data_IF_565644471951
#
_entry.id   IF_565644471951
#
_cell.length_a   1.000
_cell.length_b   1.000
_cell.length_c   1.000
_cell.angle_alpha   90.00
_cell.angle_beta   90.00
_cell.angle_gamma   90.00
#
_symmetry.space_group_name_H-M   'P 1'
#
loop_
_entity.id
_entity.type
_entity.pdbx_description
1 polymer ?
#
# COMPACT_ATOMS: atom_id res chain seq x y z
N UNK A 1 19.63 33.87 51.90
CA UNK A 1 20.26 32.76 52.46
C UNK A 1 19.68 31.76 53.13
N UNK A 2 19.62 30.54 52.41
CA UNK A 2 19.38 29.08 52.66
C UNK A 2 19.26 28.00 51.78
N UNK A 3 20.15 27.35 51.54
CA UNK A 3 20.33 26.01 49.98
C UNK A 3 20.16 24.69 51.02
N UNK A 4 19.63 24.14 50.33
CA UNK A 4 19.39 22.60 50.66
C UNK A 4 18.23 22.05 49.36
N UNK A 5 18.90 21.25 48.37
CA UNK A 5 20.06 20.23 48.75
C UNK A 5 19.58 18.53 48.69
N UNK A 6 18.80 18.43 47.97
CA UNK A 6 18.44 16.50 48.21
C UNK A 6 18.75 15.79 47.45
N UNK A 7 19.98 15.18 47.14
CA UNK A 7 19.90 14.18 46.06
C UNK A 7 20.03 12.87 46.32
N UNK A 8 18.71 12.17 45.86
CA UNK A 8 18.46 10.74 46.06
C UNK A 8 19.11 10.20 44.83
N UNK A 9 19.83 9.24 44.89
CA UNK A 9 20.77 8.72 43.70
C UNK A 9 20.46 7.34 44.21
N UNK A 10 19.44 6.45 43.53
CA UNK A 10 19.08 4.95 44.17
C UNK A 10 19.89 3.85 42.99
N UNK A 11 21.27 3.56 42.96
CA UNK A 11 22.13 2.75 42.45
C UNK A 11 20.99 1.26 42.84
N UNK A 12 20.50 0.43 41.89
CA UNK A 12 20.13 -0.63 42.33
C UNK A 12 21.17 -1.91 41.35
N UNK A 13 21.93 -2.52 41.98
CA UNK A 13 23.07 -3.52 41.46
C UNK A 13 22.80 -5.02 41.53
N UNK A 14 22.02 -5.63 41.20
CA UNK A 14 22.01 -7.21 41.33
C UNK A 14 21.90 -8.44 40.11
N UNK A 15 22.91 -8.71 39.86
CA UNK A 15 23.33 -10.44 39.81
C UNK A 15 22.24 -11.36 39.27
N UNK A 16 23.20 -11.52 38.03
CA UNK A 16 23.30 -12.73 37.67
C UNK A 16 22.50 -14.36 38.27
N UNK A 17 22.60 -14.85 37.27
CA UNK A 17 22.24 -16.77 37.03
C UNK A 17 21.76 -17.15 36.16
N UNK A 18 22.26 -18.17 35.52
CA UNK A 18 21.44 -19.53 35.12
C UNK A 18 21.08 -19.72 34.39
N UNK A 19 22.05 -21.01 33.62
CA UNK A 19 21.85 -21.98 32.53
C UNK A 19 20.83 -22.24 31.94
N UNK A 20 20.63 -23.20 31.09
CA UNK A 20 20.19 -24.28 30.59
C UNK A 20 19.26 -24.73 29.49
N UNK A 21 19.65 -25.76 28.69
CA UNK A 21 19.48 -26.43 27.87
C UNK A 21 18.82 -25.73 26.71
N UNK A 22 19.10 -26.55 25.55
CA UNK A 22 19.08 -26.43 24.28
C UNK A 22 17.84 -27.66 24.02
N UNK A 23 17.58 -27.94 22.88
CA UNK A 23 16.60 -28.47 22.34
C UNK A 23 16.40 -28.30 20.76
N UNK A 24 17.35 -29.52 20.46
CA UNK A 24 17.07 -29.85 18.69
C UNK A 24 15.91 -30.18 18.28
N UNK A 25 15.36 -29.66 17.54
CA UNK A 25 13.69 -30.35 17.12
C UNK A 25 13.92 -29.77 15.17
N UNK A 26 14.25 -31.17 14.75
CA UNK A 26 14.43 -31.03 13.36
C UNK A 26 12.49 -31.00 12.91
N UNK A 27 12.56 -30.47 11.60
CA UNK A 27 10.93 -30.08 11.74
C UNK A 27 10.57 -29.45 10.25
N UNK A 28 11.08 -30.00 9.48
CA UNK A 28 10.63 -29.43 8.10
C UNK A 28 9.16 -28.65 7.85
N UNK A 29 9.39 -27.13 7.87
CA UNK A 29 8.29 -26.38 7.38
C UNK A 29 8.37 -26.06 6.35
N UNK A 30 7.83 -26.08 5.34
CA UNK A 30 7.86 -25.57 3.86
C UNK A 30 7.76 -24.26 4.12
N UNK A 31 8.48 -23.24 4.14
CA UNK A 31 8.67 -22.00 3.79
C UNK A 31 7.13 -21.50 3.02
N UNK A 32 6.75 -20.48 2.33
CA UNK A 32 5.90 -20.23 1.40
C UNK A 32 6.69 -19.97 0.06
N UNK A 33 6.91 -20.46 -0.51
CA UNK A 33 7.93 -19.96 -1.83
C UNK A 33 7.23 -18.91 -2.16
N UNK A 34 7.55 -17.81 -2.23
CA UNK A 34 6.96 -16.47 -2.87
C UNK A 34 7.95 -17.01 -4.26
N UNK A 35 7.01 -17.03 -5.51
CA UNK A 35 7.53 -17.25 -6.60
C UNK A 35 7.42 -16.43 -7.71
N UNK A 36 8.17 -15.09 -7.76
CA UNK A 36 7.76 -13.96 -8.94
C UNK A 36 8.38 -14.89 -10.04
N UNK A 37 7.72 -15.67 -10.99
CA UNK A 37 7.64 -16.14 -12.36
C UNK A 37 7.05 -14.77 -13.02
N UNK A 38 7.26 -13.78 -13.33
CA UNK A 38 6.85 -12.78 -14.34
C UNK A 38 7.85 -13.64 -15.34
N UNK A 39 7.21 -14.45 -16.50
CA UNK A 39 7.70 -15.06 -18.03
C UNK A 39 7.88 -13.54 -18.68
N UNK A 40 9.41 -13.19 -18.94
CA UNK A 40 9.35 -12.36 -20.29
C UNK A 40 8.69 -13.04 -21.82
N UNK A 41 7.70 -12.43 -21.63
CA UNK A 41 7.11 -12.50 -22.81
C UNK A 41 7.02 -11.59 -23.71
N UNK A 42 7.96 -11.55 -24.74
CA UNK A 42 8.59 -10.73 -25.64
C UNK A 42 7.19 -11.10 -26.51
N UNK A 43 6.50 -9.55 -26.25
CA UNK A 43 5.48 -9.38 -27.39
C UNK A 43 6.58 -9.00 -29.01
N UNK A 44 6.24 -9.66 -29.81
CA UNK A 44 6.67 -9.80 -30.98
C UNK A 44 5.54 -8.71 -31.59
N UNK A 45 5.10 -7.99 -32.18
CA UNK A 45 4.09 -7.37 -32.53
C UNK A 45 3.90 -7.78 -33.94
N UNK A 46 2.79 -8.43 -34.45
CA UNK A 46 2.67 -8.92 -35.65
C UNK A 46 3.25 -7.83 -36.82
N UNK A 47 3.14 -8.58 -38.06
CA UNK A 47 3.58 -7.87 -39.24
C UNK A 47 2.17 -7.07 -39.71
N UNK A 48 2.23 -5.88 -39.68
CA UNK A 48 0.74 -5.05 -40.33
C UNK A 48 0.88 -5.16 -41.77
N UNK A 49 0.63 -5.86 -42.89
CA UNK A 49 0.26 -5.90 -44.13
C UNK A 49 0.09 -4.45 -44.77
N UNK A 50 0.56 -3.59 -45.46
CA UNK A 50 -0.47 -2.01 -45.92
C UNK A 50 -1.15 -2.81 -46.97
N UNK A 51 -2.81 -2.88 -47.08
CA UNK A 51 -3.67 -3.07 -47.74
C UNK A 51 -3.37 -2.02 -48.79
N UNK A 52 -2.69 -2.24 -50.29
CA UNK A 52 -2.85 -1.68 -51.19
C UNK A 52 -4.05 -0.71 -51.41
N UNK A 53 -4.25 0.47 -51.91
CA UNK A 53 -5.32 0.83 -52.28
C UNK A 53 -5.74 0.61 -53.65
N UNK A 54 -6.87 -0.38 -53.69
CA UNK A 54 -7.67 -0.38 -54.82
C UNK A 54 -8.53 0.97 -55.24
N UNK A 55 -8.23 1.37 -56.27
CA UNK A 55 -9.60 2.48 -56.47
C UNK A 55 -10.51 1.92 -57.67
N UNK A 56 -11.31 2.69 -57.33
CA UNK A 56 -12.54 2.55 -57.95
C UNK A 56 -13.83 1.44 -57.71
N UNK A 57 -14.99 1.90 -56.78
CA UNK A 57 -16.24 1.58 -56.82
C UNK A 57 -16.48 2.48 -55.52
N UNK A 58 -17.73 3.21 -55.91
CA UNK A 58 -18.79 3.94 -55.14
C UNK A 58 -19.04 3.75 -53.56
N UNK A 59 -18.76 4.21 -52.44
CA UNK A 59 -19.34 3.32 -51.28
C UNK A 59 -20.58 3.00 -51.51
N UNK A 60 -21.30 1.70 -51.45
CA UNK A 60 -22.57 1.97 -51.14
C UNK A 60 -23.13 1.89 -49.54
N UNK A 61 -24.12 2.62 -49.32
CA UNK A 61 -24.27 3.24 -47.92
C UNK A 61 -24.84 1.83 -47.52
N UNK A 62 -24.55 1.50 -46.44
CA UNK A 62 -24.72 0.08 -45.73
C UNK A 62 -26.35 0.39 -44.63
N UNK A 63 -27.08 -0.24 -45.19
CA UNK A 63 -28.78 0.23 -44.82
C UNK A 63 -28.56 -0.74 -43.26
N UNK A 64 -28.88 -0.17 -42.22
CA UNK A 64 -28.46 -0.50 -41.17
C UNK A 64 -28.24 0.25 -39.85
N UNK A 65 -29.41 1.20 -39.78
CA UNK A 65 -29.89 1.94 -38.84
C UNK A 65 -30.70 2.44 -39.33
N UNK A 66 -32.29 1.37 -38.82
CA UNK A 66 -33.55 1.58 -38.00
C UNK A 66 -33.64 0.37 -37.38
N UNK A 67 -33.41 -0.25 -36.12
CA UNK A 67 -34.38 -0.74 -35.50
C UNK A 67 -33.76 0.33 -34.11
N UNK A 68 -34.89 0.34 -33.48
CA UNK A 68 -35.62 0.61 -31.74
C UNK A 68 -35.79 -0.46 -31.58
N UNK A 69 -35.24 -0.65 -29.95
CA UNK A 69 -35.94 -1.46 -29.01
C UNK A 69 -35.70 -2.75 -28.70
N UNK A 70 -34.44 -2.93 -28.14
CA UNK A 70 -33.57 -3.61 -26.85
C UNK A 70 -33.73 -3.49 -25.61
N UNK A 71 -34.32 -3.71 -24.96
CA UNK A 71 -33.76 -3.31 -23.15
C UNK A 71 -32.65 -4.30 -23.07
N UNK A 72 -31.31 -3.98 -22.31
CA UNK A 72 -30.56 -4.70 -21.94
C UNK A 72 -30.78 -5.62 -21.54
N UNK A 73 -31.01 -6.83 -22.05
CA UNK A 73 -31.72 -8.09 -21.51
C UNK A 73 -30.43 -8.10 -19.86
N UNK A 74 -30.91 -7.99 -18.19
CA UNK A 74 -30.04 -8.20 -17.32
C UNK A 74 -29.41 -9.64 -17.56
N UNK A 75 -28.52 -9.43 -17.72
CA UNK A 75 -26.88 -10.95 -17.47
C UNK A 75 -27.43 -11.54 -15.87
N UNK A 76 -27.58 -12.29 -15.71
CA UNK A 76 -27.63 -12.68 -14.23
C UNK A 76 -26.62 -13.07 -13.54
N UNK A 77 -26.61 -12.01 -12.74
CA UNK A 77 -26.02 -12.17 -12.10
C UNK A 77 -25.13 -13.65 -10.84
N UNK A 78 -24.12 -13.38 -10.90
CA UNK A 78 -23.64 -15.31 -10.68
C UNK A 78 -24.04 -15.66 -9.46
N UNK A 79 -24.82 -16.78 -9.33
CA UNK A 79 -25.41 -17.19 -8.11
C UNK A 79 -24.05 -17.97 -7.20
N UNK A 80 -24.25 -16.58 -6.18
CA UNK A 80 -23.43 -17.64 -4.92
C UNK A 80 -23.43 -18.61 -4.68
N UNK A 81 -22.14 -19.26 -5.07
CA UNK A 81 -22.06 -20.74 -4.71
C UNK A 81 -21.54 -20.62 -3.45
N UNK A 82 -22.59 -21.66 -2.35
CA UNK A 82 -22.40 -22.12 -0.80
C UNK A 82 -21.01 -22.62 -1.03
N UNK A 83 -20.10 -22.20 -0.47
CA UNK A 83 -19.47 -22.96 0.34
C UNK A 83 -19.68 -24.13 1.12
N UNK A 84 -19.62 -25.50 0.67
CA UNK A 84 -20.02 -26.48 1.73
C UNK A 84 -19.82 -26.22 3.05
N UNK A 85 -20.86 -26.71 3.88
CA UNK A 85 -20.59 -26.44 5.43
C UNK A 85 -20.23 -27.08 5.47
N UNK A 86 -18.99 -26.83 6.34
CA UNK A 86 -17.50 -28.15 6.79
C UNK A 86 -18.55 -28.21 8.12
N UNK A 87 -18.23 -29.51 8.21
CA UNK A 87 -19.05 -30.25 9.45
C UNK A 87 -17.83 -29.90 10.73
N UNK A 88 -18.43 -29.71 11.87
CA UNK A 88 -17.57 -29.21 13.15
C UNK A 88 -17.27 -30.31 13.50
N UNK A 89 -15.75 -30.60 13.64
CA UNK A 89 -14.48 -31.76 14.20
C UNK A 89 -14.67 -31.42 15.22
N UNK A 90 -15.01 -32.18 16.54
CA UNK A 90 -14.89 -31.87 17.51
C UNK A 90 -13.35 -31.34 18.05
N UNK A 91 -13.29 -29.94 18.19
CA UNK A 91 -12.88 -29.53 19.01
C UNK A 91 -12.25 -29.78 20.60
N UNK A 92 -11.36 -30.61 20.51
CA UNK A 92 -10.64 -30.84 22.03
C UNK A 92 -9.66 -29.19 22.02
N UNK A 93 -10.65 -28.22 23.25
CA UNK A 93 -10.24 -26.83 24.16
C UNK A 93 -8.79 -27.35 24.51
N UNK A 94 -7.74 -27.50 24.02
CA UNK A 94 -6.22 -27.15 24.36
C UNK A 94 -6.14 -25.23 23.92
N UNK A 95 -5.78 -24.51 24.98
CA UNK A 95 -5.45 -23.45 24.58
C UNK A 95 -4.24 -22.73 24.03
N UNK A 96 -4.66 -22.87 22.24
CA UNK A 96 -3.69 -22.48 21.66
C UNK A 96 -2.96 -21.07 21.37
N UNK A 97 -1.54 -21.29 21.62
CA UNK A 97 -0.96 -19.94 21.88
C UNK A 97 -1.16 -19.83 20.43
N UNK A 98 -1.62 -18.96 19.80
CA UNK A 98 -1.63 -18.34 18.39
C UNK A 98 0.33 -17.76 18.09
N UNK A 99 0.37 -18.91 17.48
CA UNK A 99 1.75 -18.26 16.88
C UNK A 99 1.63 -17.51 15.83
N UNK A 100 2.44 -16.05 16.30
CA UNK A 100 2.34 -15.04 15.49
C UNK A 100 2.41 -14.88 14.30
N UNK A 101 1.77 -15.15 13.07
CA UNK A 101 2.52 -14.89 11.85
C UNK A 101 3.37 -14.01 11.50
N UNK A 102 4.43 -14.78 10.78
CA UNK A 102 6.16 -14.13 10.70
C UNK A 102 5.62 -12.96 9.65
N UNK A 103 5.93 -11.75 10.39
CA UNK A 103 6.21 -10.41 9.81
C UNK A 103 6.89 -10.69 8.44
N UNK A 104 5.91 -9.98 7.49
CA UNK A 104 6.10 -10.12 5.69
C UNK A 104 7.43 -9.17 5.70
N UNK A 105 8.65 -9.46 5.69
CA UNK A 105 9.73 -8.46 4.67
C UNK A 105 9.62 -8.52 3.66
N UNK A 106 9.99 -7.37 2.81
CA UNK A 106 10.46 -7.65 1.08
C UNK A 106 12.09 -7.50 1.33
N UNK A 107 12.49 -8.32 0.54
CA UNK A 107 13.74 -8.61 0.27
C UNK A 107 14.43 -7.82 -1.10
N UNK A 108 16.10 -7.13 -0.78
CA UNK A 108 16.19 -6.46 -1.94
C UNK A 108 16.43 -4.92 -1.75
N UNK A 109 16.28 -4.57 -0.17
CA UNK A 109 16.32 -3.39 -0.08
C UNK A 109 17.93 -2.83 0.55
N UNK A 110 18.75 -3.91 0.09
CA UNK A 110 20.04 -3.58 1.01
C UNK A 110 20.76 -2.86 0.23
N UNK A 111 20.81 -2.86 -1.13
CA UNK A 111 21.27 -1.81 -2.02
C UNK A 111 20.46 -0.32 -2.09
N UNK A 112 19.59 -0.09 -1.30
CA UNK A 112 19.18 1.31 -1.43
C UNK A 112 18.82 2.18 0.25
N UNK A 113 19.44 3.61 -0.41
CA UNK A 113 18.82 4.37 0.43
C UNK A 113 17.57 4.82 0.97
N UNK A 114 16.95 4.96 2.44
CA UNK A 114 15.95 5.10 2.67
C UNK A 114 15.70 6.84 3.40
N UNK A 115 14.83 7.35 2.22
CA UNK A 115 14.60 8.85 2.75
C UNK A 115 13.08 9.04 3.47
N UNK A 116 13.20 9.03 4.99
CA UNK A 116 12.20 8.78 5.99
C UNK A 116 11.00 10.31 5.39
N UNK A 117 9.71 9.62 5.54
CA UNK A 117 8.88 10.99 5.50
C UNK A 117 8.37 10.61 6.56
N UNK A 118 8.08 9.45 7.49
CA UNK A 118 7.62 9.26 8.67
C UNK A 118 7.81 8.11 9.26
N UNK A 119 8.45 8.78 10.94
CA UNK A 119 9.12 7.68 11.50
C UNK A 119 7.85 7.80 13.21
N UNK A 120 8.81 8.14 14.31
CA UNK A 120 8.10 8.68 15.21
C UNK A 120 7.17 10.44 15.01
N UNK A 121 7.83 11.09 13.99
CA UNK A 121 7.45 12.18 13.65
C UNK A 121 7.29 12.64 12.30
N UNK A 122 6.54 13.39 11.25
CA UNK A 122 6.88 13.63 9.96
C UNK A 122 7.82 14.26 9.89
N UNK A 123 8.84 14.12 8.51
CA UNK A 123 9.73 14.77 7.84
C UNK A 123 9.47 16.16 7.88
N UNK A 124 10.16 16.96 7.88
CA UNK A 124 10.36 18.43 7.65
C UNK A 124 9.98 18.30 5.99
N UNK A 125 8.64 19.70 5.64
CA UNK A 125 8.31 19.73 4.29
C UNK A 125 7.29 18.58 3.85
N UNK A 126 7.17 17.55 5.11
CA UNK A 126 5.64 17.23 4.53
C UNK A 126 4.74 17.13 5.45
N UNK A 127 3.50 16.54 5.33
CA UNK A 127 2.02 17.17 5.99
C UNK A 127 1.47 15.93 6.05
N UNK A 128 0.33 16.14 6.69
CA UNK A 128 -1.11 15.16 6.44
C UNK A 128 -2.15 16.17 6.50
N UNK A 129 -1.97 17.34 6.04
CA UNK A 129 -2.88 18.42 6.12
C UNK A 129 -4.09 18.39 4.87
N UNK A 130 -3.71 17.48 3.36
CA UNK A 130 -4.38 17.35 2.63
C UNK A 130 -5.00 15.94 2.88
N UNK A 131 -5.49 14.94 4.09
CA UNK A 131 -6.03 13.99 3.94
C UNK A 131 -7.56 14.42 4.14
N UNK A 132 -8.38 13.44 3.81
CA UNK A 132 -9.76 13.85 3.76
C UNK A 132 -10.68 12.19 3.96
N UNK A 133 -11.64 13.14 4.50
CA UNK A 133 -12.93 12.14 5.25
C UNK A 133 -12.14 10.74 6.37
N UNK A 134 -11.21 11.37 6.47
CA UNK A 134 -10.00 9.98 7.91
C UNK A 134 -10.00 11.72 9.08
N UNK A 135 -10.23 10.75 10.23
CA UNK A 135 -9.45 11.24 11.39
C UNK A 135 -8.15 10.44 11.50
N UNK A 136 -7.24 11.09 11.90
CA UNK A 136 -6.05 10.70 12.53
C UNK A 136 -4.89 11.28 13.49
N UNK A 137 -4.11 10.55 13.95
CA UNK A 137 -3.45 10.68 15.20
C UNK A 137 -1.56 10.44 14.96
N UNK A 138 -0.91 11.28 14.82
CA UNK A 138 0.30 11.13 14.49
C UNK A 138 1.06 10.50 15.65
N UNK A 139 1.01 10.55 16.82
CA UNK A 139 1.40 10.58 18.24
C UNK A 139 0.93 8.68 18.80
N UNK A 140 0.32 8.13 18.16
CA UNK A 140 -0.26 6.93 18.52
C UNK A 140 0.95 6.04 18.76
N UNK A 141 1.37 6.12 20.37
CA UNK A 141 2.01 4.69 20.73
C UNK A 141 1.73 3.65 20.94
N UNK A 142 0.20 3.25 21.20
CA UNK A 142 -0.08 1.97 21.40
C UNK A 142 -0.07 0.88 20.04
N UNK A 143 0.09 1.10 19.23
CA UNK A 143 0.45 -0.03 18.02
C UNK A 143 1.63 0.66 17.29
N UNK A 144 2.79 0.45 17.46
CA UNK A 144 3.66 0.83 16.38
C UNK A 144 4.47 -0.46 15.85
N UNK A 145 5.08 -0.21 14.75
CA UNK A 145 6.20 -1.32 14.32
C UNK A 145 7.22 -0.96 15.02
N UNK A 146 8.05 0.44 14.49
CA UNK A 146 8.90 0.95 15.73
C UNK A 146 9.37 1.88 16.14
N UNK A 147 10.04 2.06 16.69
CA UNK A 147 9.99 3.51 17.45
C UNK A 147 9.36 3.85 18.41
N UNK A 148 8.35 4.88 18.48
CA UNK A 148 7.56 5.79 19.76
C UNK A 148 6.40 5.77 18.93
N UNK A 149 6.28 6.30 18.13
CA UNK A 149 4.69 6.71 17.17
C UNK A 149 4.70 6.03 16.07
N UNK A 150 3.08 5.83 15.96
CA UNK A 150 2.88 5.23 14.54
C UNK A 150 1.46 6.30 13.93
N UNK A 151 0.73 6.10 12.55
CA UNK A 151 -0.19 7.15 12.31
C UNK A 151 -1.11 6.08 12.49
N UNK A 152 -2.01 6.58 12.92
CA UNK A 152 -3.39 5.98 13.19
C UNK A 152 -4.28 6.52 12.25
N UNK A 153 -5.11 5.92 11.41
CA UNK A 153 -6.02 6.47 10.54
C UNK A 153 -7.46 5.62 10.54
N UNK A 154 -8.51 6.21 11.12
CA UNK A 154 -9.99 6.21 10.84
C UNK A 154 -10.65 6.91 9.82
N UNK A 155 -11.39 5.64 8.94
CA UNK A 155 -12.10 6.46 7.93
C UNK A 155 -13.39 6.82 8.22
N UNK A 156 -13.55 7.76 8.11
CA UNK A 156 -15.17 8.71 8.11
C UNK A 156 -16.19 8.46 7.26
N UNK A 157 -15.70 8.51 6.07
CA UNK A 157 -16.28 7.69 4.75
C UNK A 157 -15.53 7.08 3.57
N UNK A 158 -16.87 6.57 2.59
CA UNK A 158 -16.30 6.35 1.76
C UNK A 158 -14.85 6.95 0.97
N UNK A 159 -14.34 6.19 0.39
CA UNK A 159 -13.33 6.52 -0.05
C UNK A 159 -12.49 7.85 0.62
N UNK A 160 -12.27 7.91 1.46
CA UNK A 160 -11.85 8.48 2.75
C UNK A 160 -9.86 8.01 2.43
N UNK A 161 -9.08 9.26 2.84
CA UNK A 161 -7.67 8.74 2.46
C UNK A 161 -6.90 9.33 3.44
N UNK A 162 -5.99 9.07 3.88
CA UNK A 162 -4.76 9.26 4.62
C UNK A 162 -3.78 9.67 3.33
N UNK A 163 -3.42 11.23 3.23
CA UNK A 163 -2.54 11.19 2.37
C UNK A 163 -1.46 11.99 2.94
N UNK A 164 -0.78 11.75 3.00
CA UNK A 164 1.37 12.31 2.71
C UNK A 164 1.22 12.72 1.97
N UNK A 165 1.66 14.57 1.67
CA UNK A 165 2.00 15.45 1.24
C UNK A 165 3.20 15.94 0.98
N UNK A 166 3.54 16.54 0.08
CA UNK A 166 5.04 17.25 0.00
C UNK A 166 4.56 19.22 0.11
N UNK A 167 4.73 19.87 0.91
CA UNK A 167 4.61 21.18 1.05
C UNK A 167 5.25 22.05 0.37
N UNK A 168 4.80 23.33 0.09
CA UNK A 168 4.99 24.11 -0.74
C UNK A 168 6.60 24.36 -0.43
N UNK A 169 6.91 24.70 0.58
CA UNK A 169 8.10 25.15 1.90
C UNK A 169 8.80 24.49 2.10
N UNK A 170 8.24 23.33 1.23
CA UNK A 170 9.20 21.79 1.97
C UNK A 170 10.68 22.36 1.63
N UNK A 171 12.11 21.39 2.41
CA UNK A 171 13.50 22.30 2.03
C UNK A 171 14.09 21.66 0.60
N UNK A 172 13.62 20.23 0.48
CA UNK A 172 13.72 19.19 -0.33
C UNK A 172 12.52 18.66 -1.59
N UNK A 173 13.04 18.85 -3.21
CA UNK A 173 12.33 18.66 -3.91
C UNK A 173 12.80 16.99 -4.36
N UNK A 174 11.54 15.73 -4.04
CA UNK A 174 11.80 14.94 -4.84
C UNK A 174 11.42 14.55 -6.25
N UNK A 175 12.80 14.02 -6.94
CA UNK A 175 12.18 13.90 -8.08
C UNK A 175 12.21 12.41 -8.09
N UNK A 176 11.19 11.88 -8.95
CA UNK A 176 10.94 10.65 -9.83
C UNK A 176 12.02 9.67 -10.43
N UNK A 177 13.08 10.20 -10.79
CA UNK A 177 14.59 10.00 -11.68
C UNK A 177 15.70 9.81 -10.24
N UNK A 178 15.22 9.83 -9.00
CA UNK A 178 15.98 9.65 -7.94
C UNK A 178 15.42 8.59 -7.26
N UNK A 179 14.20 8.36 -7.10
CA UNK A 179 13.46 7.56 -6.61
C UNK A 179 13.06 6.45 -7.10
N UNK A 180 13.20 4.84 -6.45
CA UNK A 180 12.62 3.96 -6.84
C UNK A 180 11.59 3.30 -6.67
N UNK A 181 11.16 3.93 -5.19
CA UNK A 181 9.67 3.71 -4.71
C UNK A 181 9.36 4.13 -3.88
N UNK A 182 8.28 3.71 -3.03
CA UNK A 182 8.15 4.13 -1.84
C UNK A 182 7.35 2.56 -0.62
N UNK A 183 8.23 2.47 0.28
CA UNK A 183 8.09 1.77 1.47
C UNK A 183 7.00 2.80 2.86
N UNK A 184 6.12 1.57 3.36
CA UNK A 184 5.43 2.02 4.53
C UNK A 184 5.07 0.53 5.44
N UNK A 185 5.14 0.42 6.36
CA UNK A 185 4.12 -0.86 7.42
C UNK A 185 3.28 -0.10 7.19
N UNK A 186 2.31 -1.56 7.46
CA UNK A 186 0.64 -1.18 7.64
C UNK A 186 0.18 -2.59 8.49
N UNK A 187 -0.26 -1.84 9.24
CA UNK A 187 -1.35 -2.70 9.85
C UNK A 187 -2.67 -2.62 10.31
N UNK A 188 -3.50 -3.52 10.54
CA UNK A 188 -4.83 -4.31 10.64
C UNK A 188 -5.53 -3.52 11.83
N UNK A 189 -4.37 -3.32 12.80
CA UNK A 189 -5.11 -2.74 14.21
C UNK A 189 -5.65 -4.25 14.65
N UNK A 190 -7.30 -3.73 15.37
CA UNK A 190 -7.65 -4.97 15.93
C UNK A 190 -8.38 -5.48 14.83
N UNK A 191 -9.06 -5.30 13.80
CA UNK A 191 -10.05 -5.77 13.16
C UNK A 191 -8.97 -6.42 11.50
N UNK A 192 -9.22 -7.70 11.26
CA UNK A 192 -8.48 -7.91 9.49
C UNK A 192 -9.10 -6.54 8.69
N UNK A 193 -8.34 -6.75 7.76
CA UNK A 193 -8.30 -5.60 6.20
C UNK A 193 -8.32 -6.57 5.42
N UNK A 194 -9.30 -6.67 4.54
CA UNK A 194 -9.38 -7.53 3.05
C UNK A 194 -8.53 -7.36 1.98
N UNK A 195 -7.81 -7.73 1.32
CA UNK A 195 -7.20 -6.59 0.41
C UNK A 195 -7.52 -5.92 -0.81
N UNK A 196 -9.29 -5.67 -1.08
CA UNK A 196 -9.53 -4.95 -1.29
C UNK A 196 -10.10 -3.67 -0.71
N UNK A 197 -10.12 -3.65 0.37
CA UNK A 197 -10.27 -2.67 1.23
C UNK A 197 -9.73 -1.42 1.70
N UNK A 198 -8.21 -1.12 1.24
CA UNK A 198 -7.36 -0.28 0.71
C UNK A 198 -6.76 -0.45 -0.37
N UNK A 199 -6.24 0.72 -0.86
CA UNK A 199 -5.50 1.07 -2.08
C UNK A 199 -4.44 2.27 -1.56
N UNK A 200 -3.04 2.08 -2.27
CA UNK A 200 -1.96 3.06 -2.21
C UNK A 200 -2.16 3.76 -3.24
N UNK A 201 -1.41 4.68 -3.69
CA UNK A 201 -1.06 5.53 -5.12
C UNK A 201 0.00 6.13 -4.71
N UNK A 202 1.14 7.05 -5.59
CA UNK A 202 1.79 7.99 -5.42
C UNK A 202 1.47 9.04 -6.10
N UNK A 203 1.25 10.28 -5.61
CA UNK A 203 0.58 11.43 -7.04
C UNK A 203 2.62 12.20 -7.03
N UNK A 204 2.26 12.19 -8.55
CA UNK A 204 3.55 13.36 -8.86
C UNK A 204 3.05 14.61 -9.54
N UNK A 205 3.91 15.33 -10.13
CA UNK A 205 3.98 16.49 -10.67
C UNK A 205 4.92 16.83 -11.52
N UNK A 206 4.64 17.48 -13.19
CA UNK A 206 5.35 17.82 -14.12
C UNK A 206 5.86 19.21 -13.70
N UNK A 207 5.41 19.72 -12.65
CA UNK A 207 4.95 21.66 -12.85
C UNK A 207 5.94 21.79 -11.44
N UNK A 208 5.25 21.29 -10.17
CA UNK A 208 5.55 21.69 -8.92
C UNK A 208 6.12 20.78 -7.99
N UNK A 209 7.46 20.62 -7.28
CA UNK A 209 7.88 20.08 -6.60
C UNK A 209 7.22 19.35 -4.88
N UNK A 210 5.91 19.89 -5.44
CA UNK A 210 5.20 20.38 -3.84
C UNK A 210 3.28 19.82 -4.26
N UNK A 211 2.78 19.43 -3.64
CA UNK A 211 1.36 19.13 -3.81
C UNK A 211 0.54 20.29 -3.72
N UNK A 212 -0.32 20.20 -5.22
CA UNK A 212 -0.98 20.93 -5.38
C UNK A 212 -2.49 20.39 -6.21
N UNK A 213 -3.91 21.20 -5.24
CA UNK A 213 -4.70 20.33 -5.62
C UNK A 213 -5.02 20.74 -7.07
N UNK A 214 -5.46 19.77 -7.92
CA UNK A 214 -6.06 20.18 -9.56
C UNK A 214 -4.89 20.27 -10.37
N UNK A 215 -3.85 19.83 -9.72
CA UNK A 215 -2.71 19.64 -10.70
C UNK A 215 -2.34 18.83 -12.29
N UNK A 216 -2.70 19.84 -13.58
CA UNK A 216 -2.72 19.01 -14.32
C UNK A 216 -1.25 19.13 -15.62
N UNK A 217 -0.56 18.83 -15.02
CA UNK A 217 0.93 19.39 -15.26
C UNK A 217 1.18 17.55 -16.11
N UNK A 218 0.95 16.66 -15.22
CA UNK A 218 1.17 15.20 -15.57
C UNK A 218 -0.14 15.47 -16.52
N UNK A 219 0.11 15.30 -17.77
CA UNK A 219 -1.05 14.75 -19.11
C UNK A 219 -1.07 13.30 -19.27
N UNK A 220 -2.19 12.85 -18.72
CA UNK A 220 -2.64 11.36 -18.84
C UNK A 220 -3.88 11.40 -20.14
N UNK A 221 -4.01 10.52 -20.78
CA UNK A 221 -5.12 10.14 -21.79
C UNK A 221 -6.19 10.60 -20.95
N UNK A 222 -7.41 11.53 -21.19
CA UNK A 222 -8.26 12.08 -20.88
C UNK A 222 -8.97 11.24 -20.58
N UNK A 223 -9.07 9.65 -20.62
CA UNK A 223 -10.08 8.64 -20.44
C UNK A 223 -9.63 7.90 -19.41
N UNK A 224 -8.16 8.17 -18.83
CA UNK A 224 -7.58 7.16 -17.86
C UNK A 224 -7.63 8.06 -16.39
N UNK A 225 -7.50 7.28 -14.87
CA UNK A 225 -7.22 7.89 -13.98
C UNK A 225 -5.87 8.77 -13.78
N UNK A 226 -5.50 9.45 -13.30
CA UNK A 226 -4.41 9.85 -13.44
C UNK A 226 -3.03 9.61 -12.71
N UNK A 227 -3.39 8.34 -11.55
CA UNK A 227 -2.24 7.91 -11.25
C UNK A 227 -2.83 6.97 -10.71
N UNK A 228 -2.76 5.30 -10.86
CA UNK A 228 -3.10 4.11 -10.58
C UNK A 228 -3.54 3.59 -8.97
N UNK A 229 -4.05 3.67 -8.38
CA UNK A 229 -4.41 2.87 -7.22
C UNK A 229 -3.98 1.49 -7.13
N UNK A 230 -3.57 1.21 -6.61
CA UNK A 230 -3.02 -0.34 -6.31
C UNK A 230 -3.16 -0.74 -4.95
N UNK A 231 -4.55 -1.85 -5.26
CA UNK A 231 -4.64 -2.49 -4.16
C UNK A 231 -3.47 -3.38 -3.36
N UNK A 232 -4.18 -4.13 -1.92
CA UNK A 232 -2.84 -4.61 -1.32
C UNK A 232 -2.59 -5.97 -2.21
N UNK A 233 -3.33 -6.62 -2.75
CA UNK A 233 -3.18 -8.30 -3.30
C UNK A 233 -2.46 -8.01 -4.80
N UNK A 234 -1.99 -6.82 -4.77
CA UNK A 234 -0.96 -6.16 -6.22
C UNK A 234 0.41 -6.66 -5.48
N UNK A 235 0.18 -5.72 -3.71
CA UNK A 235 1.77 -6.26 -3.41
C UNK A 235 2.35 -7.71 -2.66
N UNK A 236 1.59 -8.59 -3.38
CA UNK A 236 2.26 -9.95 -3.01
C UNK A 236 1.57 -10.60 -1.89
N UNK A 237 0.17 -10.14 -1.41
CA UNK A 237 -0.36 -10.43 -0.20
C UNK A 237 -1.69 -11.35 -1.06
N UNK A 238 -1.72 -12.54 -0.51
CA UNK A 238 -2.88 -13.59 -0.87
C UNK A 238 -4.26 -14.11 -0.08
N UNK A 239 -3.92 -13.23 1.22
CA UNK A 239 -4.84 -13.53 2.52
C UNK A 239 -5.14 -11.62 3.13
N UNK A 240 -6.10 -12.22 3.29
CA UNK A 240 -6.42 -10.54 4.56
C UNK A 240 -5.10 -10.52 5.65
N UNK A 241 -4.93 -9.01 5.66
CA UNK A 241 -4.06 -9.18 6.89
C UNK A 241 -5.34 -9.58 8.19
N UNK A 242 -3.85 -10.04 8.71
CA UNK A 242 -4.38 -10.71 10.02
C UNK A 242 -4.39 -8.86 11.00
N UNK A 243 -5.52 -9.03 12.17
CA UNK A 243 -5.65 -8.19 13.43
C UNK A 243 -4.12 -8.35 14.10
N UNK A 244 -3.75 -7.02 14.70
CA UNK A 244 -2.89 -7.18 15.70
C UNK A 244 -0.81 -7.41 14.62
N UNK A 245 -0.76 -7.59 13.31
CA UNK A 245 -0.08 -7.87 12.39
C UNK A 245 0.26 -6.77 11.79
N UNK A 246 1.79 -6.14 11.28
CA UNK A 246 2.82 -5.71 10.85
C UNK A 246 2.78 -6.23 9.31
N UNK A 247 2.65 -5.75 8.22
CA UNK A 247 3.08 -5.95 7.10
C UNK A 247 3.67 -5.05 6.44
N UNK A 248 4.79 -5.35 5.60
CA UNK A 248 5.92 -4.33 4.94
C UNK A 248 5.09 -4.14 3.34
N UNK A 249 4.65 -2.75 2.95
CA UNK A 249 4.25 -2.34 1.98
C UNK A 249 5.38 -1.76 0.92
N UNK A 250 5.75 -2.28 -0.24
CA UNK A 250 6.77 -1.75 -1.43
C UNK A 250 5.84 -1.68 -2.61
N UNK A 251 5.89 0.11 -3.01
CA UNK A 251 5.39 0.36 -4.29
C UNK A 251 6.48 0.69 -4.99
N UNK A 252 7.29 -0.01 -5.68
CA UNK A 252 8.26 0.17 -7.07
C UNK A 252 7.49 0.75 -8.10
N UNK A 253 8.40 2.12 -8.38
CA UNK A 253 7.85 3.11 -9.46
C UNK A 253 8.08 2.36 -11.29
N UNK A 254 8.96 1.88 -11.02
CA UNK A 254 8.84 1.12 -12.45
C UNK A 254 8.09 0.02 -12.63
N UNK A 255 7.22 -0.46 -11.40
CA UNK A 255 6.60 -1.93 -11.68
C UNK A 255 4.83 -0.93 -11.61
N UNK A 256 5.14 0.28 -12.09
CA UNK A 256 3.49 0.70 -12.36
C UNK A 256 3.09 1.27 -13.57
N UNK A 257 2.88 0.24 -14.22
CA UNK A 257 2.82 0.37 -16.10
C UNK A 257 1.49 0.99 -16.11
N UNK A 258 1.07 1.89 -15.74
CA UNK A 258 -0.63 2.48 -16.04
C UNK A 258 -0.04 3.99 -15.66
N UNK A 259 0.83 4.27 -14.44
CA UNK A 259 1.25 5.28 -14.07
C UNK A 259 1.82 6.68 -15.49
N UNK A 260 1.32 7.57 -15.20
CA UNK A 260 2.16 8.19 -15.98
C UNK A 260 3.94 9.03 -16.05
N UNK A 261 4.18 9.19 -16.79
CA UNK A 261 6.04 10.00 -16.37
C UNK A 261 6.13 10.98 -15.71
N UNK A 262 6.43 11.31 -14.30
CA UNK A 262 5.95 12.87 -14.15
C UNK A 262 7.85 12.86 -13.35
N UNK A 263 8.03 14.68 -12.82
CA UNK A 263 9.43 14.73 -13.08
C UNK A 263 9.38 15.13 -11.11
N UNK A 264 8.48 15.37 -10.27
CA UNK A 264 8.37 15.42 -9.08
C UNK A 264 7.63 14.22 -8.79
N UNK A 265 8.23 13.65 -7.19
CA UNK A 265 6.82 13.24 -6.54
C UNK A 265 6.40 14.18 -5.10
N UNK A 266 5.20 14.47 -5.71
CA UNK A 266 4.28 15.42 -4.32
C UNK A 266 3.73 14.97 -3.49
N UNK A 267 3.32 13.52 -3.48
CA UNK A 267 2.63 12.79 -2.13
C UNK A 267 2.84 11.19 -2.14
N UNK A 268 2.02 10.76 -1.36
CA UNK A 268 1.24 9.21 -1.25
C UNK A 268 -0.19 9.26 -0.82
N UNK A 269 -0.72 8.41 -0.99
CA UNK A 269 -1.87 8.18 -0.21
C UNK A 269 -2.06 6.83 -0.19
N UNK A 270 -2.77 6.51 0.85
CA UNK A 270 -3.50 5.25 1.30
C UNK A 270 -5.25 5.33 1.73
N UNK A 271 -6.32 4.82 0.85
CA UNK A 271 -7.66 4.79 0.36
C UNK A 271 -8.69 3.81 0.99
N UNK A 272 -9.42 4.09 1.58
CA UNK A 272 -10.26 2.79 1.97
C UNK A 272 -11.04 2.48 0.57
N UNK A 273 -11.90 1.36 0.11
CA UNK A 273 -12.90 0.95 -0.48
C UNK A 273 -14.30 1.35 0.10
N UNK A 274 -15.35 0.73 -0.67
CA UNK A 274 -16.64 1.28 -0.09
C UNK A 274 -16.97 0.50 1.03
N UNK A 275 -17.53 0.56 1.92
CA UNK A 275 -17.84 -0.14 3.27
C UNK A 275 -16.68 -0.43 4.24
N UNK A 276 -15.60 -0.19 3.94
CA UNK A 276 -14.73 -0.31 4.94
C UNK A 276 -14.07 0.79 5.72
N UNK A 277 -14.35 0.67 7.13
CA UNK A 277 -14.02 1.99 8.27
C UNK A 277 -13.43 1.25 9.13
N UNK A 278 -12.55 0.20 9.41
CA UNK A 278 -12.13 0.35 10.44
C UNK A 278 -10.66 0.94 10.61
N UNK A 279 -10.37 1.02 11.42
CA UNK A 279 -8.90 2.18 12.20
C UNK A 279 -7.58 1.14 11.27
N UNK A 280 -6.53 1.85 10.79
CA UNK A 280 -5.79 1.19 10.27
C UNK A 280 -4.41 1.76 10.71
N UNK A 281 -3.39 1.32 10.71
CA UNK A 281 -1.98 1.60 11.32
C UNK A 281 -0.88 1.94 10.69
N UNK A 282 -0.38 3.12 10.17
CA UNK A 282 1.14 3.53 9.11
C UNK A 282 2.36 3.78 10.26
N UNK A 283 3.38 2.97 9.71
CA UNK A 283 4.68 3.36 10.55
C UNK A 283 5.62 3.37 9.14
N UNK A 284 7.24 3.81 9.78
CA UNK A 284 8.60 3.78 8.98
C UNK A 284 8.29 4.06 7.48
N UNK A 285 7.04 5.01 7.38
CA UNK A 285 6.97 5.58 5.67
C UNK A 285 8.73 6.03 5.29
N UNK A 286 8.96 5.81 4.28
CA UNK A 286 10.00 5.94 3.03
C UNK A 286 10.16 5.86 1.92
N UNK A 287 11.40 7.18 1.19
CA UNK A 287 11.02 7.03 -0.40
C UNK A 287 12.50 5.97 -0.26
N UNK A 288 12.43 4.86 -1.38
CA UNK A 288 13.36 4.30 -1.85
C UNK A 288 14.56 5.07 -2.87
N UNK A 289 15.52 5.30 -2.21
CA UNK A 289 16.64 6.01 -3.30
C UNK A 289 17.40 4.98 -3.82
N UNK A 290 18.14 4.81 -4.68
CA UNK A 290 19.06 4.18 -5.28
C UNK A 290 20.75 4.36 -4.71
#
# INVERSE_FOLDING_TARGET
>A
MNRLAFCLVLLLTACSGGNAAGLETDGAGGSPTASFYFSDAEWTPAPVTPAQPEEGTPPTPSAFFSTLAALPTRTPMPTRTRFPTLTPSPIAETPGVETPLPETTVTGLEDYTLVDIFTDSLTEGWTVDDSWDVNFDLEQATFTHSGEAAIMAAPEADFAALFLSVRPDAPTAYRYDETAGVRFWLSAGEEPIDLDQLAATILGSNEFPYFVEGDTSVETNPQEAFFSETRLYFFGFNRELPPFTWVEVVIWLDELPFDPEYTYITGLYIKNDVDFRATFYVDDVALITP
#
